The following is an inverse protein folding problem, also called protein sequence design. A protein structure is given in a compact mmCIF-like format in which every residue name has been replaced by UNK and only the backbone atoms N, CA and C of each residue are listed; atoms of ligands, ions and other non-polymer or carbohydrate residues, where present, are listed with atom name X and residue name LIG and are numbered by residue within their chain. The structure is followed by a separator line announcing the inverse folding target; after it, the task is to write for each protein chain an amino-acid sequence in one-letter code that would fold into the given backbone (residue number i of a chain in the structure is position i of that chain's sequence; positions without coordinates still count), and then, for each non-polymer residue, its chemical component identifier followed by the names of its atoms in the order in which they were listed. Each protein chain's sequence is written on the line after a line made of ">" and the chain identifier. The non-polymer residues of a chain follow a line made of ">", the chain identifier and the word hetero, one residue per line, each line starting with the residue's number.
data_IF_132606013846
#
_entry.id   IF_132606013846
#
_cell.length_a   1.000
_cell.length_b   1.000
_cell.length_c   1.000
_cell.angle_alpha   90.00
_cell.angle_beta   90.00
_cell.angle_gamma   90.00
#
_symmetry.space_group_name_H-M   'P 1'
#
loop_
_entity.id
_entity.type
_entity.pdbx_description
1 polymer ?
#
# COMPACT_ATOMS: atom_id res chain seq x y z
N UNK A 1 1.21 23.30 2.77
CA UNK A 1 0.66 22.22 3.87
C UNK A 1 2.01 21.79 3.96
N UNK A 2 2.15 21.03 5.04
CA UNK A 2 3.82 20.13 5.17
C UNK A 2 3.07 18.61 4.61
N UNK A 3 3.66 18.65 3.74
CA UNK A 3 3.54 17.01 3.14
C UNK A 3 4.26 16.04 4.33
N UNK A 4 3.73 15.11 5.24
CA UNK A 4 3.88 14.56 6.05
C UNK A 4 3.34 13.49 5.70
N UNK A 5 5.04 12.53 5.29
CA UNK A 5 4.99 11.44 4.96
C UNK A 5 4.56 10.27 6.37
N UNK A 6 4.06 9.52 6.29
CA UNK A 6 3.88 8.36 6.90
C UNK A 6 4.16 7.02 6.43
N UNK A 7 4.44 6.12 7.50
CA UNK A 7 4.72 4.64 7.06
C UNK A 7 3.33 4.06 6.57
N UNK A 8 3.10 3.20 5.64
CA UNK A 8 2.66 2.68 5.16
C UNK A 8 2.10 1.40 6.08
N UNK A 9 0.93 1.00 6.20
CA UNK A 9 0.45 -0.43 6.99
C UNK A 9 -0.32 -1.50 6.09
N UNK A 10 0.83 -2.37 5.42
CA UNK A 10 0.70 -3.09 4.54
C UNK A 10 0.03 -4.66 5.64
N UNK A 11 0.19 -4.79 6.78
CA UNK A 11 -0.50 -5.61 7.33
C UNK A 11 -2.48 -5.19 7.31
N UNK A 12 -2.66 -4.24 7.30
CA UNK A 12 -4.11 -3.78 7.53
C UNK A 12 -4.80 -3.66 6.20
N UNK A 13 -3.56 -3.60 5.25
CA UNK A 13 -4.00 -2.67 3.94
C UNK A 13 -4.39 -4.27 2.75
N UNK A 14 -3.48 -5.03 2.66
CA UNK A 14 -2.54 -5.71 1.85
C UNK A 14 -4.00 -7.18 1.84
N UNK A 15 -4.28 -7.68 3.45
CA UNK A 15 -5.59 -8.62 3.28
C UNK A 15 -6.93 -8.13 2.89
N UNK A 16 -6.98 -6.77 2.22
CA UNK A 16 -8.20 -5.80 2.07
C UNK A 16 -8.16 -5.81 0.63
N UNK A 17 -7.38 -5.70 0.15
CA UNK A 17 -6.78 -5.35 -1.34
C UNK A 17 -7.08 -6.65 -2.04
N UNK A 18 -7.43 -6.08 -3.69
CA UNK A 18 -8.26 -6.67 -4.42
C UNK A 18 -6.69 -7.60 -4.84
N UNK A 19 -5.24 -7.38 -4.99
CA UNK A 19 -4.04 -8.60 -4.83
C UNK A 19 -4.04 -8.99 -3.63
N UNK A 20 -4.64 -9.45 -3.04
CA UNK A 20 -4.29 -10.30 -1.52
C UNK A 20 -4.10 -11.65 -1.99
N UNK A 21 -4.47 -12.19 -3.08
CA UNK A 21 -4.16 -13.80 -3.43
C UNK A 21 -2.55 -13.39 -4.62
N UNK A 22 -1.89 -12.40 -4.71
CA UNK A 22 -1.06 -12.22 -5.46
C UNK A 22 0.32 -11.95 -4.83
N UNK A 23 1.02 -12.85 -5.52
CA UNK A 23 2.83 -12.85 -4.45
C UNK A 23 3.27 -11.66 -4.81
N UNK A 24 3.21 -10.91 -3.68
CA UNK A 24 4.44 -9.81 -3.46
C UNK A 24 5.65 -9.83 -4.53
N UNK A 25 6.17 -10.48 -4.94
CA UNK A 25 6.86 -10.14 -5.78
C UNK A 25 6.22 -9.55 -7.28
N UNK A 26 5.26 -9.82 -7.45
CA UNK A 26 4.93 -9.45 -9.18
C UNK A 26 4.00 -8.02 -9.01
N UNK A 27 3.55 -7.24 -9.86
CA UNK A 27 3.16 -6.10 -9.95
C UNK A 27 1.57 -6.09 -9.99
N UNK A 28 1.00 -5.36 -9.25
CA UNK A 28 1.53 -4.18 -8.31
C UNK A 28 1.74 -4.16 -7.15
N UNK A 29 1.59 -5.74 -6.48
CA UNK A 29 2.45 -5.89 -5.35
C UNK A 29 3.93 -5.34 -5.01
N UNK A 30 4.88 -5.11 -5.79
CA UNK A 30 6.60 -5.22 -5.68
C UNK A 30 6.76 -3.83 -5.66
N UNK A 31 5.92 -3.17 -6.79
CA UNK A 31 6.11 -1.77 -6.57
C UNK A 31 5.21 -1.11 -5.45
N UNK A 32 4.35 -1.63 -4.86
CA UNK A 32 3.77 -1.46 -3.84
C UNK A 32 4.50 -1.43 -2.64
N UNK A 33 5.32 -2.71 -2.41
CA UNK A 33 6.11 -2.46 -1.09
C UNK A 33 7.66 -1.91 -1.26
N UNK A 34 7.80 -1.56 -2.50
CA UNK A 34 8.42 -0.68 -3.15
C UNK A 34 8.19 0.98 -2.43
N UNK A 35 7.51 1.44 -2.14
CA UNK A 35 6.82 2.19 -1.56
C UNK A 35 6.35 2.35 0.18
N UNK A 36 7.65 2.69 0.90
CA UNK A 36 7.24 2.42 2.56
C UNK A 36 6.61 3.58 2.77
N UNK A 37 6.21 4.45 2.05
CA UNK A 37 5.75 5.03 2.67
C UNK A 37 4.56 6.00 2.05
N UNK A 38 3.67 7.04 2.24
CA UNK A 38 2.54 7.54 1.57
C UNK A 38 2.28 8.99 2.19
N UNK A 39 1.87 9.97 1.27
CA UNK A 39 2.13 11.43 1.80
C UNK A 39 0.45 11.17 2.61
N UNK A 40 0.22 11.85 3.95
CA UNK A 40 -0.98 12.14 4.57
C UNK A 40 -1.53 10.70 5.06
N UNK A 41 -0.92 9.26 4.47
CA UNK A 41 -1.98 8.08 4.68
C UNK A 41 -0.57 7.49 5.38
N UNK A 42 -1.29 6.55 5.98
CA UNK A 42 -0.77 5.08 5.92
C UNK A 42 -1.28 4.14 4.97
N UNK A 43 -2.12 4.32 4.11
CA UNK A 43 -2.58 3.44 2.69
C UNK A 43 -1.31 3.37 1.68
N UNK A 44 -1.26 1.84 1.77
CA UNK A 44 -0.01 1.47 0.83
C UNK A 44 -0.50 2.32 -0.91
N UNK A 45 0.44 2.54 -1.31
CA UNK A 45 0.63 3.54 -2.68
C UNK A 45 -0.39 3.06 -3.95
N UNK A 46 -0.49 1.48 -4.11
CA UNK A 46 -1.85 0.73 -5.01
C UNK A 46 -2.15 -0.02 -4.86
N UNK A 47 -2.83 0.45 -2.94
CA UNK A 47 -3.78 -0.61 -2.61
C UNK A 47 -5.17 -0.26 -3.45
N UNK A 48 -5.91 -1.40 -3.61
CA UNK A 48 -7.71 -1.70 -4.47
C UNK A 48 -8.00 -1.95 -3.15
N UNK A 49 -8.88 -1.46 -3.06
CA UNK A 49 -9.90 -1.86 -2.27
C UNK A 49 -11.22 -1.12 -1.76
N UNK A 50 -12.20 -1.32 -1.30
CA UNK A 50 -13.48 -0.23 -1.18
C UNK A 50 -13.38 0.18 0.32
N UNK A 51 -13.14 1.74 0.65
CA UNK A 51 -13.07 2.15 2.03
C UNK A 51 -14.74 2.33 2.88
#
# INVERSE_FOLDING_TARGET
>A
MENIYREVNFEKYCPTCEHKKKDEKFDPCNDCLAEGMNTNSEIPIYWKGEE
#
